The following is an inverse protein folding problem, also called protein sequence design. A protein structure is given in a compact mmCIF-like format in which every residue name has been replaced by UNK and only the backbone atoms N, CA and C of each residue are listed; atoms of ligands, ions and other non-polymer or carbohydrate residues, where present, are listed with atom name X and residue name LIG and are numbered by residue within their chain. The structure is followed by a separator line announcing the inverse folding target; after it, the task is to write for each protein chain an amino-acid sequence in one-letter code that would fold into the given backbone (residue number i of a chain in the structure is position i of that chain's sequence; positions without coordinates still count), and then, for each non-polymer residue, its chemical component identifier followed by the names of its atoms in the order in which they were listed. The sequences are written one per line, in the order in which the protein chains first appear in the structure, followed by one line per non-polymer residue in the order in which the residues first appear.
data_IF_875600409433
#
_entry.id   IF_875600409433
#
_cell.length_a   1.000
_cell.length_b   1.000
_cell.length_c   1.000
_cell.angle_alpha   90.00
_cell.angle_beta   90.00
_cell.angle_gamma   90.00
#
_symmetry.space_group_name_H-M   'P 1'
#
loop_
_entity.id
_entity.type
_entity.pdbx_description
1 polymer ?
#
# COMPACT_ATOMS: atom_id res chain seq x y z
N UNK A 1 -8.91 57.56 24.79
CA UNK A 1 -9.57 56.57 23.00
C UNK A 1 -9.07 55.38 23.59
N UNK A 2 -10.44 54.69 23.62
CA UNK A 2 -10.87 53.59 24.00
C UNK A 2 -10.75 52.60 22.65
N UNK A 3 -9.17 51.63 22.76
CA UNK A 3 -9.73 50.46 21.65
C UNK A 3 -10.76 49.22 22.33
N UNK A 4 -11.90 48.98 22.22
CA UNK A 4 -12.58 47.67 22.08
C UNK A 4 -12.47 46.51 21.44
N UNK A 5 -11.43 45.61 21.86
CA UNK A 5 -11.11 44.58 21.46
C UNK A 5 -13.23 43.38 21.76
N UNK A 6 -13.21 43.37 20.26
CA UNK A 6 -14.25 42.39 19.52
C UNK A 6 -13.52 41.09 19.85
N UNK A 7 -14.21 39.80 21.15
CA UNK A 7 -14.13 38.95 20.40
C UNK A 7 -14.71 38.18 19.76
N UNK A 8 -14.64 37.47 18.63
CA UNK A 8 -15.31 36.60 17.80
C UNK A 8 -15.39 35.50 18.30
N UNK A 9 -16.15 34.64 18.55
CA UNK A 9 -16.38 33.28 18.64
C UNK A 9 -16.50 32.46 17.71
N UNK A 10 -16.03 31.20 17.09
CA UNK A 10 -16.81 30.72 15.85
C UNK A 10 -17.77 29.54 15.90
N UNK A 11 -18.68 30.40 15.45
CA UNK A 11 -20.27 29.45 15.39
C UNK A 11 -20.07 28.00 14.10
N UNK A 12 -19.85 27.20 15.24
CA UNK A 12 -20.46 25.62 14.48
C UNK A 12 -21.33 25.69 14.03
N UNK A 13 -21.44 25.57 12.89
CA UNK A 13 -22.98 25.33 12.38
C UNK A 13 -22.93 23.49 11.83
N UNK A 14 -23.19 22.86 12.91
CA UNK A 14 -24.10 21.28 12.57
C UNK A 14 -25.52 21.74 11.45
N UNK A 15 -25.78 21.25 10.46
CA UNK A 15 -26.57 21.12 9.53
C UNK A 15 -26.96 19.43 9.97
N UNK A 16 -27.50 18.80 10.54
CA UNK A 16 -28.61 18.07 10.65
C UNK A 16 -30.45 18.57 10.67
N UNK A 17 -30.89 17.20 9.26
CA UNK A 17 -32.04 17.94 8.56
C UNK A 17 -33.15 18.55 9.56
N UNK A 18 -33.78 18.90 9.23
CA UNK A 18 -35.27 19.74 9.38
C UNK A 18 -36.04 19.29 10.89
N UNK A 19 -35.67 20.44 12.10
CA UNK A 19 -36.48 20.60 12.91
C UNK A 19 -35.67 22.26 13.69
N UNK A 20 -36.77 23.10 13.60
CA UNK A 20 -36.46 24.07 14.17
C UNK A 20 -36.26 24.03 16.02
N UNK A 21 -35.09 24.20 16.38
CA UNK A 21 -34.58 24.52 17.60
C UNK A 21 -34.86 26.04 17.79
N UNK A 22 -35.75 26.53 18.45
CA UNK A 22 -35.80 27.59 19.37
C UNK A 22 -34.83 27.63 20.52
N UNK A 23 -34.07 29.12 20.31
CA UNK A 23 -32.95 28.70 21.45
C UNK A 23 -33.34 30.32 22.46
N UNK A 24 -34.02 29.77 23.89
CA UNK A 24 -34.37 30.64 24.69
C UNK A 24 -32.46 31.15 24.87
N UNK A 25 -32.60 32.37 25.34
CA UNK A 25 -31.45 32.96 26.17
C UNK A 25 -32.10 33.61 27.72
N UNK A 26 -31.43 32.51 28.55
CA UNK A 26 -31.16 32.33 30.78
C UNK A 26 -30.25 33.70 30.67
N UNK A 27 -30.54 34.03 31.63
CA UNK A 27 -29.64 35.52 32.37
C UNK A 27 -28.49 34.45 33.53
N UNK A 28 -27.90 34.78 33.43
CA UNK A 28 -27.01 34.53 33.93
C UNK A 28 -26.36 35.58 35.62
N UNK A 29 -27.50 35.11 36.47
CA UNK A 29 -27.74 35.40 37.95
C UNK A 29 -29.03 34.06 38.65
N UNK A 30 -28.46 33.57 38.67
CA UNK A 30 -28.78 32.35 39.98
C UNK A 30 -28.49 31.16 39.77
N UNK A 31 -26.85 31.00 40.29
CA UNK A 31 -26.53 29.47 40.85
C UNK A 31 -26.03 29.64 42.09
N UNK A 32 -27.38 28.64 42.55
CA UNK A 32 -26.94 28.03 44.12
C UNK A 32 -27.25 26.64 43.98
N UNK A 33 -26.61 25.96 44.37
CA UNK A 33 -26.89 24.59 45.03
C UNK A 33 -27.68 23.27 44.41
N UNK A 34 -27.90 22.70 43.17
CA UNK A 34 -28.40 21.83 42.66
C UNK A 34 -26.64 20.26 42.45
N UNK A 35 -27.18 19.82 43.21
CA UNK A 35 -26.15 18.39 43.51
C UNK A 35 -27.14 17.73 42.48
N UNK A 36 -26.29 17.65 40.98
CA UNK A 36 -26.56 16.87 40.21
C UNK A 36 -25.94 15.68 39.87
N UNK A 37 -26.44 14.79 40.39
CA UNK A 37 -25.97 13.43 40.41
C UNK A 37 -25.89 12.95 38.93
N UNK A 38 -24.84 13.47 38.11
CA UNK A 38 -24.51 12.75 37.02
C UNK A 38 -24.56 11.49 36.54
N UNK A 39 -25.88 11.02 36.43
CA UNK A 39 -25.69 9.12 35.25
C UNK A 39 -24.78 9.41 34.64
N UNK A 40 -23.32 8.89 34.53
CA UNK A 40 -23.26 9.33 32.98
C UNK A 40 -23.83 7.71 32.35
N UNK A 41 -25.04 8.37 31.14
CA UNK A 41 -25.51 7.83 30.25
C UNK A 41 -24.52 7.81 29.42
N UNK A 42 -23.28 6.70 29.12
CA UNK A 42 -22.81 6.51 28.20
C UNK A 42 -23.25 6.34 27.17
N UNK A 43 -24.17 7.33 26.10
CA UNK A 43 -24.38 7.08 25.10
C UNK A 43 -23.74 6.07 24.08
N UNK A 44 -23.42 5.17 24.18
CA UNK A 44 -23.01 4.05 23.03
C UNK A 44 -23.67 4.42 21.79
N UNK A 45 -23.03 5.23 21.05
CA UNK A 45 -22.97 5.34 19.45
C UNK A 45 -22.97 4.46 19.00
N UNK A 46 -23.32 3.39 18.70
CA UNK A 46 -23.80 1.91 17.95
C UNK A 46 -23.47 2.88 16.40
N UNK A 47 -22.17 3.20 16.55
CA UNK A 47 -22.36 2.89 14.52
C UNK A 47 -22.02 1.52 13.99
N UNK A 48 -23.16 0.99 13.82
CA UNK A 48 -23.20 0.07 13.16
C UNK A 48 -22.90 0.37 12.09
N UNK A 49 -21.76 -0.17 11.44
CA UNK A 49 -21.03 -0.30 10.20
C UNK A 49 -22.56 -1.22 9.42
N UNK A 50 -22.55 -0.01 8.04
CA UNK A 50 -23.73 -0.43 6.97
C UNK A 50 -23.65 -1.90 6.50
N UNK A 51 -22.10 -2.37 6.63
CA UNK A 51 -21.66 -3.88 5.98
C UNK A 51 -21.03 -4.47 6.85
N UNK A 52 -20.99 -5.55 7.22
CA UNK A 52 -20.13 -6.53 7.99
C UNK A 52 -18.81 -6.67 7.59
N UNK A 53 -18.47 -6.76 6.37
CA UNK A 53 -17.14 -6.65 6.15
C UNK A 53 -17.01 -6.12 4.13
N UNK A 54 -15.72 -5.89 4.32
CA UNK A 54 -15.33 -5.71 2.82
C UNK A 54 -16.08 -5.86 1.51
N UNK A 55 -16.38 -7.51 1.77
CA UNK A 55 -17.14 -8.60 0.92
C UNK A 55 -18.49 -8.17 0.33
N UNK A 56 -18.88 -7.92 1.83
CA UNK A 56 -20.72 -7.27 1.81
C UNK A 56 -20.90 -6.56 1.02
N UNK A 57 -20.16 -5.23 1.45
CA UNK A 57 -20.14 -3.94 0.76
C UNK A 57 -19.87 -3.93 -0.90
N UNK A 58 -19.00 -4.84 -1.19
CA UNK A 58 -18.78 -5.04 -3.20
C UNK A 58 -19.43 -5.78 -3.08
N UNK A 59 -20.26 -7.04 -2.76
CA UNK A 59 -21.48 -7.69 -3.60
C UNK A 59 -22.78 -6.76 -3.32
N UNK A 60 -23.05 -6.26 -2.34
CA UNK A 60 -24.64 -5.01 -2.37
C UNK A 60 -24.13 -3.62 -3.06
N UNK A 61 -22.95 -3.10 -3.69
CA UNK A 61 -22.18 -1.87 -4.48
C UNK A 61 -21.92 -2.34 -6.21
N UNK A 62 -22.05 -3.76 -6.18
CA UNK A 62 -21.52 -3.81 -7.69
C UNK A 62 -22.53 -3.79 -8.22
N UNK A 63 -22.12 -2.65 -9.25
CA UNK A 63 -22.95 -2.33 -10.51
C UNK A 63 -22.33 -2.55 -11.70
N UNK A 64 -21.69 -3.80 -11.96
CA UNK A 64 -21.35 -4.12 -13.11
C UNK A 64 -22.52 -5.18 -13.91
N UNK A 65 -22.59 -4.91 -14.70
CA UNK A 65 -23.75 -6.04 -15.41
C UNK A 65 -23.65 -7.48 -15.38
N UNK A 66 -24.52 -8.41 -15.14
CA UNK A 66 -24.39 -9.30 -15.13
C UNK A 66 -24.00 -10.17 -15.83
N UNK A 67 -22.94 -9.87 -17.24
CA UNK A 67 -22.45 -10.96 -17.88
C UNK A 67 -21.63 -12.38 -17.59
N UNK A 68 -22.51 -12.95 -17.15
CA UNK A 68 -22.21 -14.65 -16.63
C UNK A 68 -21.88 -15.41 -17.69
N UNK A 69 -20.62 -14.72 -18.41
CA UNK A 69 -19.90 -15.54 -19.58
C UNK A 69 -19.15 -16.67 -18.61
N UNK A 70 -19.38 -17.71 -18.30
CA UNK A 70 -18.42 -19.20 -17.95
C UNK A 70 -18.81 -19.97 -19.21
N UNK A 71 -17.29 -19.38 -20.07
CA UNK A 71 -16.89 -20.40 -21.02
C UNK A 71 -16.17 -20.98 -20.37
N UNK A 72 -15.72 -22.04 -20.75
CA UNK A 72 -15.02 -23.55 -21.00
C UNK A 72 -13.47 -23.01 -20.15
N UNK A 73 -12.79 -21.86 -20.82
CA UNK A 73 -12.07 -21.29 -19.86
C UNK A 73 -11.63 -20.62 -18.77
N UNK A 74 -12.79 -20.02 -18.51
CA UNK A 74 -13.07 -19.53 -17.18
C UNK A 74 -14.22 -20.57 -16.14
N UNK A 75 -14.38 -21.36 -16.26
CA UNK A 75 -14.60 -22.67 -15.69
C UNK A 75 -13.46 -23.61 -15.25
N UNK A 76 -12.53 -24.05 -16.25
CA UNK A 76 -10.91 -24.20 -15.91
C UNK A 76 -10.16 -23.55 -14.88
N UNK A 77 -10.45 -22.29 -14.53
CA UNK A 77 -9.75 -21.25 -13.60
C UNK A 77 -10.54 -21.02 -12.55
N UNK A 78 -11.83 -21.30 -12.52
CA UNK A 78 -12.84 -21.84 -11.16
C UNK A 78 -12.34 -22.90 -10.48
N UNK A 79 -12.41 -24.17 -11.10
CA UNK A 79 -11.51 -25.50 -10.98
C UNK A 79 -10.58 -25.50 -10.29
N UNK A 80 -9.64 -24.49 -10.61
CA UNK A 80 -8.46 -24.31 -10.31
C UNK A 80 -8.42 -23.93 -8.63
N UNK A 81 -8.97 -22.97 -8.35
CA UNK A 81 -9.78 -22.48 -6.79
C UNK A 81 -10.06 -23.66 -5.91
N UNK A 82 -11.23 -24.22 -6.81
CA UNK A 82 -12.40 -24.67 -6.08
C UNK A 82 -11.67 -26.41 -5.22
N UNK A 83 -10.65 -26.90 -6.16
CA UNK A 83 -9.54 -27.66 -5.64
C UNK A 83 -8.71 -27.92 -4.44
N UNK A 84 -8.77 -26.37 -4.09
CA UNK A 84 -8.17 -26.04 -2.43
C UNK A 84 -8.62 -25.24 -2.29
N UNK A 85 -9.80 -25.42 -1.30
CA UNK A 85 -10.36 -24.18 -0.38
C UNK A 85 -9.75 -23.45 0.91
N UNK A 86 -8.61 -24.40 1.37
CA UNK A 86 -8.01 -23.86 2.48
C UNK A 86 -6.85 -22.68 1.93
N UNK A 87 -6.39 -23.53 0.68
CA UNK A 87 -5.37 -21.96 -0.15
C UNK A 87 -6.26 -21.49 -0.88
N UNK A 88 -7.20 -21.07 -0.97
CA UNK A 88 -7.92 -20.19 -1.88
C UNK A 88 -8.14 -19.14 -0.92
N UNK A 89 -8.34 -19.28 0.78
CA UNK A 89 -8.87 -18.67 1.83
C UNK A 89 -7.68 -17.88 1.99
N UNK A 90 -6.59 -18.74 2.11
CA UNK A 90 -4.98 -18.05 2.35
C UNK A 90 -4.99 -16.87 1.32
N UNK A 91 -5.03 -17.09 -0.09
CA UNK A 91 -5.03 -16.45 -1.50
C UNK A 91 -5.13 -15.01 -1.20
N UNK A 92 -6.86 -14.91 -0.63
CA UNK A 92 -7.98 -14.11 -0.40
C UNK A 92 -7.79 -13.33 0.98
N UNK A 93 -6.96 -13.68 2.01
CA UNK A 93 -6.34 -13.02 3.17
C UNK A 93 -5.27 -12.14 2.74
N UNK A 94 -4.13 -12.31 1.83
CA UNK A 94 -3.25 -11.46 1.66
C UNK A 94 -3.34 -10.04 0.96
N UNK A 95 -4.90 -9.85 0.71
CA UNK A 95 -5.40 -8.66 0.61
C UNK A 95 -5.45 -8.18 2.25
N UNK A 96 -5.66 -8.69 3.25
CA UNK A 96 -6.22 -8.07 4.82
C UNK A 96 -5.91 -6.60 4.54
N UNK A 97 -4.92 -5.79 4.40
CA UNK A 97 -4.28 -4.69 5.38
C UNK A 97 -4.50 -3.63 3.74
N UNK A 98 -4.98 -3.92 2.68
CA UNK A 98 -4.94 -2.95 1.33
C UNK A 98 -6.57 -3.17 0.75
N UNK A 99 -7.20 -3.93 1.57
CA UNK A 99 -8.71 -4.19 -0.04
C UNK A 99 -9.17 -3.15 0.76
N UNK A 100 -9.16 -2.91 2.01
CA UNK A 100 -10.20 -1.41 2.20
C UNK A 100 -9.63 -0.35 1.44
N UNK A 101 -8.50 0.10 1.41
CA UNK A 101 -8.23 1.02 0.88
C UNK A 101 -8.07 0.53 -1.19
N UNK A 102 -7.87 0.18 -1.42
CA UNK A 102 -8.27 -0.01 -3.14
C UNK A 102 -9.85 0.10 -3.26
N UNK A 103 -10.45 -0.68 -2.03
CA UNK A 103 -11.91 -0.35 -2.56
C UNK A 103 -12.51 1.39 -2.21
N UNK A 104 -11.94 1.83 -1.35
CA UNK A 104 -11.69 3.61 -0.96
C UNK A 104 -11.77 4.48 -2.41
N UNK A 105 -10.59 3.89 -2.75
CA UNK A 105 -9.85 4.49 -4.08
C UNK A 105 -10.92 4.55 -5.49
N UNK A 106 -11.28 3.38 -5.62
CA UNK A 106 -12.18 2.86 -6.65
C UNK A 106 -13.16 3.69 -6.29
N UNK A 107 -14.40 3.57 -5.45
CA UNK A 107 -15.21 4.17 -4.94
C UNK A 107 -15.14 5.90 -5.22
N UNK A 108 -14.55 6.37 -4.12
CA UNK A 108 -14.38 7.59 -4.82
C UNK A 108 -14.15 8.24 -6.28
N UNK A 109 -13.47 7.27 -7.44
CA UNK A 109 -13.35 7.57 -8.50
C UNK A 109 -14.74 7.21 -9.32
N UNK A 110 -15.49 7.04 -8.65
CA UNK A 110 -16.69 6.11 -9.69
C UNK A 110 -15.97 5.18 -10.51
N UNK A 111 -15.26 4.02 -10.26
CA UNK A 111 -15.14 2.91 -10.51
C UNK A 111 -15.48 1.27 -10.52
N UNK A 112 -16.00 0.54 -11.08
CA UNK A 112 -16.59 -0.80 -10.68
C UNK A 112 -15.44 -1.44 -9.58
N UNK A 113 -16.15 -1.62 -7.94
CA UNK A 113 -15.68 -2.11 -6.91
C UNK A 113 -14.54 -3.41 -7.56
N UNK A 114 -15.71 -4.21 -8.19
CA UNK A 114 -15.01 -5.22 -8.68
C UNK A 114 -13.38 -5.64 -9.08
N UNK A 115 -13.13 -4.13 -9.51
CA UNK A 115 -11.64 -4.08 -9.84
C UNK A 115 -10.53 -4.16 -9.07
N UNK A 116 -10.82 -3.93 -7.98
CA UNK A 116 -10.53 -4.72 -6.43
C UNK A 116 -9.69 -6.15 -6.41
N UNK A 117 -10.29 -6.82 -7.70
CA UNK A 117 -9.93 -8.09 -7.67
C UNK A 117 -8.58 -8.25 -8.73
N UNK A 118 -8.49 -6.48 -9.29
CA UNK A 118 -6.79 -7.12 -10.11
C UNK A 118 -5.57 -7.77 -9.34
N UNK A 119 -5.37 -6.76 -8.24
CA UNK A 119 -3.99 -7.27 -7.74
C UNK A 119 -3.94 -8.83 -7.44
N UNK A 120 -5.32 -9.12 -7.06
CA UNK A 120 -4.69 -10.64 -7.02
C UNK A 120 -4.13 -11.63 -7.96
N UNK A 121 -4.76 -11.04 -9.62
CA UNK A 121 -4.08 -11.29 -10.77
C UNK A 121 -2.82 -11.12 -11.16
N UNK A 122 -2.47 -10.39 -10.56
CA UNK A 122 -1.27 -9.33 -10.89
C UNK A 122 0.15 -9.86 -10.12
N UNK A 123 -0.33 -10.28 -8.83
CA UNK A 123 0.44 -10.42 -7.81
C UNK A 123 0.02 -11.21 -6.23
N UNK A 124 -1.16 -11.53 -6.19
CA UNK A 124 -1.05 -11.99 -4.86
C UNK A 124 -1.58 -10.76 -3.95
N UNK A 125 -1.40 -9.49 -4.15
CA UNK A 125 -1.73 -8.22 -3.70
C UNK A 125 -0.28 -8.29 -2.96
N UNK A 126 0.58 -9.19 -3.43
CA UNK A 126 2.24 -9.19 -2.61
C UNK A 126 2.85 -7.71 -3.25
N UNK A 127 3.25 -6.72 -2.16
CA UNK A 127 3.79 -6.00 -2.19
C UNK A 127 5.25 -5.89 -2.99
N UNK A 128 6.23 -6.61 -3.15
CA UNK A 128 7.35 -7.20 -3.32
C UNK A 128 7.40 -8.01 -4.32
N UNK A 129 5.99 -8.47 -5.00
CA UNK A 129 6.08 -9.50 -6.41
C UNK A 129 6.87 -8.09 -7.52
N UNK A 130 8.09 -9.04 -7.97
CA UNK A 130 8.74 -8.44 -9.48
C UNK A 130 8.48 -9.79 -10.37
N UNK A 131 7.90 -8.99 -11.80
CA UNK A 131 7.94 -10.39 -13.03
C UNK A 131 9.55 -10.21 -13.55
N UNK A 132 9.17 -11.52 -14.42
CA UNK A 132 10.30 -11.57 -15.16
C UNK A 132 10.73 -9.94 -16.30
N UNK A 133 9.54 -9.71 -16.45
CA UNK A 133 9.72 -8.37 -17.69
C UNK A 133 9.83 -6.96 -16.50
N UNK A 134 9.97 -6.93 -15.41
CA UNK A 134 10.58 -6.01 -14.32
C UNK A 134 8.90 -5.15 -14.09
N UNK A 135 7.73 -5.62 -14.14
CA UNK A 135 6.82 -4.83 -13.30
C UNK A 135 6.44 -5.35 -11.84
N UNK A 136 5.89 -4.40 -11.27
CA UNK A 136 6.37 -4.18 -10.11
C UNK A 136 5.15 -3.76 -9.11
N UNK A 137 5.19 -4.91 -7.76
CA UNK A 137 4.20 -4.59 -6.38
C UNK A 137 2.56 -5.00 -6.90
N UNK A 138 1.80 -4.21 -6.26
CA UNK A 138 0.67 -5.10 -5.95
C UNK A 138 -0.15 -5.15 -7.30
N UNK A 139 0.27 -4.06 -8.04
CA UNK A 139 -0.29 -3.80 -9.28
C UNK A 139 0.42 -4.04 -10.36
N UNK A 140 1.92 -4.22 -10.43
CA UNK A 140 2.47 -4.77 -11.60
C UNK A 140 2.90 -3.72 -12.71
N UNK A 141 2.95 -2.40 -12.05
CA UNK A 141 3.28 -1.48 -12.42
C UNK A 141 5.06 -1.48 -13.36
N UNK A 142 4.50 -1.40 -14.75
CA UNK A 142 5.85 -1.19 -15.64
C UNK A 142 6.52 0.05 -15.23
N UNK A 143 8.00 0.01 -15.49
CA UNK A 143 8.54 1.17 -15.32
C UNK A 143 8.34 2.52 -15.80
N UNK A 144 7.73 2.32 -17.40
CA UNK A 144 7.28 3.62 -18.31
C UNK A 144 5.87 3.87 -17.50
N UNK A 145 5.15 3.15 -17.77
CA UNK A 145 3.71 3.34 -16.80
C UNK A 145 4.08 4.12 -15.83
N UNK A 146 4.20 3.89 -14.75
CA UNK A 146 4.81 4.07 -13.11
C UNK A 146 5.09 5.12 -12.96
N UNK A 147 5.70 5.57 -14.24
CA UNK A 147 6.95 6.98 -14.40
C UNK A 147 5.29 8.28 -15.06
N UNK A 148 4.81 7.81 -15.94
CA UNK A 148 3.69 8.37 -16.15
C UNK A 148 2.90 9.02 -15.14
N UNK A 149 2.59 7.74 -14.14
CA UNK A 149 1.30 8.07 -12.81
C UNK A 149 2.24 8.19 -11.79
N UNK A 150 3.81 9.13 -11.74
CA UNK A 150 4.36 9.53 -10.78
C UNK A 150 4.64 8.50 -9.53
N UNK A 151 4.81 7.47 -10.15
CA UNK A 151 5.70 6.51 -9.55
C UNK A 151 6.99 6.42 -9.46
N UNK A 152 7.68 7.00 -8.49
CA UNK A 152 9.32 7.24 -8.74
C UNK A 152 9.85 6.61 -7.81
N UNK A 153 11.23 5.95 -8.28
CA UNK A 153 12.38 5.45 -8.50
C UNK A 153 13.63 6.38 -7.38
N UNK A 154 13.69 6.05 -6.11
CA UNK A 154 15.40 6.90 -5.92
C UNK A 154 16.44 5.68 -5.24
N UNK A 155 17.28 5.55 -5.02
CA UNK A 155 18.00 5.06 -4.18
C UNK A 155 17.17 4.56 -2.49
N UNK A 156 16.67 5.21 -1.78
CA UNK A 156 15.75 4.99 -0.75
C UNK A 156 14.49 4.48 -1.16
N UNK A 157 13.84 4.90 -2.27
CA UNK A 157 12.20 4.18 -2.26
C UNK A 157 11.81 4.10 -4.19
N UNK A 158 10.91 2.73 -4.02
CA UNK A 158 10.66 2.96 -4.95
C UNK A 158 8.85 2.41 -5.36
N UNK A 159 8.74 3.19 -5.82
CA UNK A 159 6.95 3.72 -5.37
C UNK A 159 6.10 3.11 -5.72
N UNK A 160 6.78 1.86 -6.79
CA UNK A 160 5.68 0.95 -7.77
C UNK A 160 5.25 -0.02 -6.55
N UNK A 161 6.58 -0.72 -5.72
CA UNK A 161 6.10 -1.08 -4.54
C UNK A 161 5.42 -0.86 -3.34
N UNK A 162 5.01 0.66 -2.85
CA UNK A 162 4.10 1.14 -1.78
C UNK A 162 2.93 0.84 -2.65
N UNK A 163 2.17 -0.14 -1.47
CA UNK A 163 0.28 -0.72 -2.10
C UNK A 163 -0.23 0.51 -2.35
N UNK A 164 0.01 1.98 -1.18
CA UNK A 164 -1.32 2.68 -1.29
C UNK A 164 -0.50 3.54 -2.26
N UNK A 165 0.44 4.13 -2.88
CA UNK A 165 0.93 5.26 -3.53
C UNK A 165 0.53 4.50 -4.89
N UNK A 166 0.99 2.71 -5.18
CA UNK A 166 0.33 2.58 -6.56
C UNK A 166 -1.06 2.22 -6.85
N UNK A 167 -1.79 1.89 -5.48
CA UNK A 167 -3.46 2.07 -5.93
C UNK A 167 -3.81 3.08 -6.44
N UNK A 168 -3.40 4.38 -5.51
CA UNK A 168 -3.84 5.83 -6.10
C UNK A 168 -3.14 5.99 -7.76
N UNK A 169 -2.01 5.28 -8.21
CA UNK A 169 -1.86 5.70 -9.58
C UNK A 169 -2.70 4.63 -10.45
N UNK A 170 -3.08 3.35 -10.03
CA UNK A 170 -3.34 2.49 -10.98
C UNK A 170 -5.59 2.39 -10.77
N UNK A 171 -5.52 3.41 -10.28
CA UNK A 171 -6.79 4.09 -9.71
C UNK A 171 -7.17 5.37 -11.00
N UNK A 172 -6.12 5.79 -11.10
CA UNK A 172 -6.24 6.73 -12.28
C UNK A 172 -5.77 6.13 -13.60
N UNK A 173 -5.13 4.76 -13.57
CA UNK A 173 -4.81 4.82 -15.02
C UNK A 173 -5.94 3.45 -15.17
N UNK A 174 -7.04 3.11 -14.37
CA UNK A 174 -7.56 2.30 -14.74
C UNK A 174 -8.86 3.03 -14.74
N UNK A 175 -9.39 4.57 -14.84
CA UNK A 175 -10.21 5.82 -14.63
C UNK A 175 -9.77 5.69 -16.75
N UNK A 176 -8.76 6.14 -16.46
CA UNK A 176 -8.59 6.52 -18.03
C UNK A 176 -8.89 5.60 -18.81
N UNK A 177 -8.43 4.16 -18.72
CA UNK A 177 -8.59 3.16 -19.70
C UNK A 177 -10.54 2.76 -19.32
N UNK A 178 -10.86 2.90 -18.24
CA UNK A 178 -12.59 3.02 -18.68
C UNK A 178 -13.08 3.43 -19.62
N UNK A 179 -12.93 5.21 -19.18
CA UNK A 179 -13.31 6.00 -20.10
C UNK A 179 -13.01 5.54 -21.38
N UNK A 180 -11.73 5.78 -21.98
CA UNK A 180 -11.19 5.09 -23.02
C UNK A 180 -11.85 4.10 -23.77
N UNK A 181 -12.27 3.03 -23.43
CA UNK A 181 -13.39 2.10 -23.74
C UNK A 181 -14.57 1.64 -23.41
N UNK A 182 -15.33 2.86 -23.72
CA UNK A 182 -16.60 3.24 -23.26
C UNK A 182 -17.28 2.54 -22.13
N UNK A 183 -16.49 2.46 -20.98
CA UNK A 183 -17.00 2.03 -19.31
C UNK A 183 -17.25 0.33 -19.96
N UNK A 184 -16.58 -0.18 -20.80
CA UNK A 184 -16.59 -1.47 -21.19
C UNK A 184 -15.67 -2.80 -20.69
N UNK A 185 -16.02 -2.96 -19.29
CA UNK A 185 -14.44 -3.45 -18.51
C UNK A 185 -13.89 -4.30 -19.04
N UNK A 186 -14.63 -5.97 -19.98
CA UNK A 186 -13.20 -6.65 -20.42
C UNK A 186 -12.25 -5.64 -21.33
N UNK A 187 -12.68 -5.12 -22.01
CA UNK A 187 -11.55 -3.77 -22.66
C UNK A 187 -10.65 -3.28 -21.74
N UNK A 188 -11.09 -2.40 -20.90
CA UNK A 188 -10.24 -1.57 -19.85
C UNK A 188 -9.34 -2.87 -19.27
N UNK A 189 -9.55 -4.40 -18.52
CA UNK A 189 -9.17 -5.18 -18.35
C UNK A 189 -7.83 -5.96 -19.49
N UNK A 190 -8.06 -5.83 -20.48
CA UNK A 190 -7.53 -6.51 -21.82
C UNK A 190 -6.40 -5.03 -22.05
N UNK A 191 -6.81 -3.73 -21.63
CA UNK A 191 -6.02 -2.86 -22.09
C UNK A 191 -5.32 -2.58 -21.09
N UNK A 192 -5.61 -2.72 -19.84
CA UNK A 192 -4.22 -2.37 -18.73
C UNK A 192 -3.16 -3.73 -18.97
N UNK A 193 -3.62 -4.92 -19.12
CA UNK A 193 -2.73 -6.10 -19.42
C UNK A 193 -1.63 -5.78 -20.70
N UNK A 194 -2.23 -5.32 -21.54
CA UNK A 194 -1.60 -5.59 -23.08
C UNK A 194 -1.47 -4.52 -23.78
N UNK A 195 -1.90 -3.23 -22.69
CA UNK A 195 -1.66 -2.24 -23.31
C UNK A 195 -2.62 -1.47 -24.15
N UNK A 196 -3.51 0.16 -24.02
CA UNK A 196 -4.36 0.56 -24.75
C UNK A 196 -4.47 0.35 -26.05
N UNK A 197 -2.96 1.12 -26.52
CA UNK A 197 -2.87 1.16 -28.12
C UNK A 197 -3.03 -0.13 -28.84
N UNK A 198 -2.15 -1.48 -28.16
CA UNK A 198 -2.58 -2.58 -28.40
C UNK A 198 -3.78 -2.95 -29.10
N UNK A 199 -4.84 -2.38 -28.35
CA UNK A 199 -6.08 -2.21 -27.86
C UNK A 199 -6.46 -2.05 -28.86
N UNK A 200 -6.49 -1.19 -28.67
CA UNK A 200 -7.25 0.38 -30.11
C UNK A 200 -7.15 -0.79 -31.36
N UNK A 201 -6.04 -1.06 -31.87
CA UNK A 201 -5.38 -1.71 -32.98
C UNK A 201 -6.27 -2.13 -33.42
N UNK A 202 -6.33 -3.58 -32.46
CA UNK A 202 -7.09 -4.92 -32.59
C UNK A 202 -8.74 -4.40 -32.59
N UNK A 203 -8.91 -3.77 -32.13
CA UNK A 203 -10.70 -3.24 -32.35
C UNK A 203 -10.94 -2.59 -33.47
N UNK A 204 -10.15 -1.99 -33.65
CA UNK A 204 -10.40 -0.99 -35.70
C UNK A 204 -9.93 -2.26 -36.62
N UNK A 205 -9.08 -3.35 -36.39
CA UNK A 205 -8.82 -3.96 -36.98
C UNK A 205 -10.19 -4.62 -37.71
N UNK A 206 -10.63 -5.42 -36.29
CA UNK A 206 -12.16 -5.53 -36.47
C UNK A 206 -13.15 -5.04 -37.03
N UNK A 207 -13.35 -4.14 -36.40
CA UNK A 207 -14.22 -2.76 -37.10
C UNK A 207 -14.06 -2.73 -38.64
N UNK A 208 -12.95 -2.55 -39.17
CA UNK A 208 -12.68 -2.50 -40.92
C UNK A 208 -12.86 -3.60 -41.44
N UNK A 209 -12.88 -5.14 -41.30
CA UNK A 209 -13.55 -6.35 -41.47
C UNK A 209 -14.75 -6.31 -41.19
N UNK A 210 -15.61 -5.86 -40.72
CA UNK A 210 -16.97 -5.73 -40.42
C UNK A 210 -17.26 -6.85 -39.35
N UNK A 211 -16.18 -7.14 -38.47
CA UNK A 211 -16.58 -8.20 -37.59
C UNK A 211 -16.69 -8.02 -36.26
N UNK A 212 -17.23 -8.57 -35.30
CA UNK A 212 -17.47 -8.24 -33.63
C UNK A 212 -16.06 -7.69 -33.31
N UNK A 213 -16.33 -6.59 -32.14
CA UNK A 213 -15.50 -5.98 -31.13
C UNK A 213 -15.61 -6.06 -30.17
N UNK A 214 -15.95 -7.35 -29.61
CA UNK A 214 -16.18 -7.68 -28.21
C UNK A 214 -14.97 -8.49 -27.74
N UNK A 215 -14.54 -8.09 -26.67
CA UNK A 215 -13.33 -8.87 -26.27
C UNK A 215 -12.98 -10.40 -27.00
N UNK A 216 -13.87 -11.32 -26.98
CA UNK A 216 -13.46 -12.78 -27.44
C UNK A 216 -13.53 -12.97 -28.73
N UNK A 217 -13.80 -11.93 -29.75
CA UNK A 217 -13.56 -11.44 -31.05
C UNK A 217 -12.12 -11.12 -31.41
N UNK A 218 -11.43 -10.22 -30.56
CA UNK A 218 -10.61 -9.63 -30.95
C UNK A 218 -9.12 -10.56 -30.97
N UNK A 219 -8.19 -10.70 -31.64
CA UNK A 219 -6.73 -11.35 -31.67
C UNK A 219 -5.88 -10.39 -31.22
N UNK A 220 -6.21 -10.86 -29.59
CA UNK A 220 -4.71 -10.70 -28.54
C UNK A 220 -3.99 -11.33 -28.25
N UNK A 221 -2.55 -11.20 -27.39
CA UNK A 221 -1.96 -11.84 -27.27
C UNK A 221 -2.42 -13.03 -26.14
N UNK A 222 -1.65 -14.42 -26.26
CA UNK A 222 -2.13 -15.57 -25.55
C UNK A 222 -2.53 -15.02 -23.95
N UNK A 223 -1.40 -14.23 -23.31
CA UNK A 223 -1.66 -13.80 -22.03
C UNK A 223 -2.74 -13.00 -21.72
N UNK A 224 -3.32 -11.80 -22.59
CA UNK A 224 -4.29 -11.13 -22.12
C UNK A 224 -5.26 -12.21 -22.48
N UNK A 225 -5.47 -13.07 -23.60
CA UNK A 225 -6.90 -14.21 -23.66
C UNK A 225 -7.07 -14.58 -22.50
N UNK A 226 -5.88 -15.26 -21.37
CA UNK A 226 -6.02 -15.65 -20.51
C UNK A 226 -6.17 -15.08 -19.20
N UNK A 227 -5.98 -13.52 -19.69
CA UNK A 227 -6.36 -12.99 -17.95
C UNK A 227 -7.70 -12.35 -18.03
N UNK A 228 -8.29 -12.36 -18.68
CA UNK A 228 -9.65 -11.80 -18.53
C UNK A 228 -10.84 -12.71 -18.13
N UNK A 229 -10.73 -14.06 -18.73
CA UNK A 229 -11.00 -15.46 -17.80
C UNK A 229 -10.62 -15.99 -16.62
N UNK A 230 -9.45 -15.20 -16.48
CA UNK A 230 -9.21 -15.28 -14.77
C UNK A 230 -9.82 -14.35 -14.17
N UNK A 231 -10.18 -13.44 -14.12
CA UNK A 231 -10.59 -11.78 -13.92
C UNK A 231 -11.93 -12.47 -13.46
N UNK A 232 -12.92 -12.62 -14.58
CA UNK A 232 -13.98 -13.79 -14.53
C UNK A 232 -14.45 -15.02 -13.32
N UNK A 233 -13.63 -15.34 -13.38
CA UNK A 233 -13.38 -17.04 -12.63
C UNK A 233 -13.23 -15.93 -11.04
N UNK A 234 -12.77 -15.71 -11.00
CA UNK A 234 -12.17 -14.87 -9.87
C UNK A 234 -13.35 -14.20 -8.88
N UNK A 235 -13.90 -13.29 -9.78
CA UNK A 235 -14.96 -12.75 -9.41
C UNK A 235 -16.08 -13.35 -9.25
N UNK A 236 -16.59 -14.52 -9.92
CA UNK A 236 -17.65 -15.49 -10.11
C UNK A 236 -17.11 -15.53 -8.51
N UNK A 237 -16.48 -16.68 -8.51
CA UNK A 237 -16.29 -17.17 -6.99
C UNK A 237 -16.32 -16.54 -5.78
N UNK A 238 -15.67 -14.92 -6.03
CA UNK A 238 -16.01 -14.33 -4.70
C UNK A 238 -17.14 -13.59 -4.35
N UNK A 239 -18.01 -13.05 -5.59
CA UNK A 239 -19.43 -12.27 -5.79
C UNK A 239 -20.53 -13.09 -5.61
N UNK A 240 -20.46 -14.34 -5.96
CA UNK A 240 -21.36 -15.78 -5.31
C UNK A 240 -20.44 -16.76 -5.05
N UNK A 241 -20.10 -16.64 -3.74
CA UNK A 241 -19.08 -17.28 -2.97
C UNK A 241 -19.65 -18.44 -1.90
N UNK A 242 -21.13 -18.11 -1.74
CA UNK A 242 -22.00 -19.05 -1.21
C UNK A 242 -22.36 -20.11 -1.98
N UNK A 243 -22.71 -19.70 -3.24
CA UNK A 243 -23.26 -20.96 -4.46
C UNK A 243 -21.88 -21.93 -4.53
N UNK A 244 -20.83 -21.80 -4.05
CA UNK A 244 -19.30 -22.49 -4.34
C UNK A 244 -18.98 -23.19 -3.00
N UNK A 245 -19.50 -22.83 -1.56
CA UNK A 245 -18.92 -23.15 -0.16
C UNK A 245 -17.49 -22.18 0.06
N UNK A 246 -17.80 -21.62 -0.38
CA UNK A 246 -16.53 -20.32 -0.15
C UNK A 246 -16.83 -19.51 0.97
N UNK A 247 -15.99 -19.88 2.07
CA UNK A 247 -15.89 -18.86 3.48
C UNK A 247 -14.92 -17.63 3.00
N UNK A 248 -15.86 -16.32 2.59
CA UNK A 248 -14.50 -15.30 2.10
C UNK A 248 -13.75 -15.03 3.69
N UNK A 249 -12.57 -14.93 3.92
CA UNK A 249 -11.53 -14.11 4.97
C UNK A 249 -12.38 -13.12 5.81
N UNK A 250 -12.54 -12.49 6.73
CA UNK A 250 -13.22 -11.58 7.41
C UNK A 250 -12.04 -10.35 7.04
N UNK A 251 -12.04 -9.29 6.41
CA UNK A 251 -11.58 -8.01 6.30
C UNK A 251 -12.88 -6.97 6.47
N UNK A 252 -12.33 -6.25 7.86
CA UNK A 252 -12.93 -5.20 8.21
C UNK A 252 -13.30 -4.17 7.07
N UNK A 253 -14.41 -3.57 6.70
CA UNK A 253 -15.18 -2.22 6.18
C UNK A 253 -14.65 -1.12 7.15
N UNK A 254 -13.24 -1.43 7.34
CA UNK A 254 -12.60 -0.08 8.02
C UNK A 254 -11.47 0.24 8.24
N UNK A 255 -10.99 1.39 8.08
CA UNK A 255 -9.26 1.47 7.68
C UNK A 255 -8.71 0.33 8.75
N UNK A 256 -8.22 -0.62 8.48
CA UNK A 256 -7.25 -1.70 9.50
C UNK A 256 -5.75 -0.91 9.02
N UNK A 257 -4.75 -0.17 8.71
CA UNK A 257 -4.10 0.94 8.49
C UNK A 257 -4.26 1.84 8.50
N UNK A 258 -3.56 2.67 9.14
CA UNK A 258 -3.18 4.49 9.49
C UNK A 258 -1.68 4.99 9.36
N UNK A 259 -1.70 5.83 8.08
CA UNK A 259 -1.06 7.10 7.46
C UNK A 259 -0.54 7.52 8.64
N UNK A 260 0.72 7.83 9.20
CA UNK A 260 1.51 8.47 10.08
C UNK A 260 2.56 9.16 9.27
N UNK A 261 2.56 10.52 9.66
CA UNK A 261 3.88 11.38 9.49
C UNK A 261 5.19 11.78 10.52
N UNK A 262 6.38 11.18 10.25
CA UNK A 262 7.04 11.07 11.71
C UNK A 262 8.48 11.97 11.05
N UNK A 263 8.57 13.26 11.94
CA UNK A 263 9.76 14.29 11.71
C UNK A 263 11.07 13.60 11.37
N UNK A 264 11.93 14.00 10.32
CA UNK A 264 12.89 13.30 9.83
C UNK A 264 13.18 12.14 8.87
N UNK A 265 14.48 11.46 9.10
CA UNK A 265 14.96 9.85 8.68
C UNK A 265 14.34 8.83 9.74
N UNK A 266 13.68 7.76 9.72
CA UNK A 266 13.34 6.87 10.35
C UNK A 266 13.79 5.22 9.92
N UNK A 267 14.38 4.63 11.23
CA UNK A 267 15.05 3.01 10.86
C UNK A 267 13.31 2.84 11.24
N UNK A 268 13.17 1.85 9.79
CA UNK A 268 12.12 0.61 9.92
C UNK A 268 11.60 0.07 11.77
N UNK A 269 13.10 -1.20 11.74
CA UNK A 269 13.23 -1.87 12.87
C UNK A 269 12.58 -0.50 14.14
N UNK A 270 13.29 0.06 13.85
CA UNK A 270 13.60 0.98 15.61
C UNK A 270 11.67 1.57 15.29
N UNK A 271 11.46 1.75 14.85
CA UNK A 271 9.74 2.09 14.31
C UNK A 271 9.03 0.62 15.00
N UNK A 272 9.51 -0.52 14.37
CA UNK A 272 8.78 -2.04 14.21
C UNK A 272 8.81 -2.03 16.07
N UNK A 273 9.81 -1.96 16.43
CA UNK A 273 9.85 -2.34 18.00
C UNK A 273 9.32 -1.32 18.71
N UNK A 274 9.39 -0.08 18.58
CA UNK A 274 8.66 1.21 19.32
C UNK A 274 7.28 0.51 19.24
N UNK A 275 6.75 0.11 17.91
CA UNK A 275 5.13 0.25 18.08
C UNK A 275 4.17 -1.46 18.46
N UNK A 276 5.43 -2.58 19.17
CA UNK A 276 5.49 -3.86 18.98
C UNK A 276 5.09 -4.54 17.72
N UNK A 277 5.04 -4.05 16.71
CA UNK A 277 5.42 -4.95 15.14
C UNK A 277 6.06 -5.60 14.80
N UNK A 278 5.75 -6.51 14.58
CA UNK A 278 6.35 -7.81 13.65
C UNK A 278 7.22 -6.57 12.47
N UNK A 279 8.25 -6.85 11.90
CA UNK A 279 9.36 -6.19 11.30
C UNK A 279 8.46 -6.67 9.62
N UNK A 280 8.18 -8.13 9.62
CA UNK A 280 7.70 -8.17 8.01
C UNK A 280 6.53 -7.28 7.83
N UNK A 281 5.98 -7.35 9.17
CA UNK A 281 4.08 -6.86 8.65
C UNK A 281 4.69 -4.96 7.90
N UNK A 282 5.28 -4.51 8.94
CA UNK A 282 5.90 -3.03 8.92
C UNK A 282 6.47 -2.48 7.57
N UNK A 283 7.36 -3.25 7.06
CA UNK A 283 7.66 -4.14 5.64
C UNK A 283 6.55 -4.36 4.51
N UNK A 284 6.04 -4.69 4.71
CA UNK A 284 4.73 -5.18 3.66
C UNK A 284 3.87 -4.07 3.80
N UNK A 285 3.51 -3.27 4.93
CA UNK A 285 2.92 -1.73 4.61
C UNK A 285 3.79 -0.89 4.12
N UNK A 286 4.81 -0.65 4.01
CA UNK A 286 5.84 0.11 3.91
C UNK A 286 7.05 0.02 2.18
N UNK A 287 6.49 -1.37 1.85
CA UNK A 287 7.67 -1.56 0.55
C UNK A 287 8.04 -0.98 0.01
N UNK A 288 7.50 0.19 -0.41
CA UNK A 288 7.61 1.31 -1.41
C UNK A 288 9.50 1.73 -0.63
N UNK A 289 9.74 1.89 0.71
CA UNK A 289 11.45 1.86 1.28
C UNK A 289 11.94 1.06 0.52
N UNK A 290 13.49 1.03 0.09
CA UNK A 290 14.49 0.19 -0.23
C UNK A 290 14.89 -0.34 0.32
N UNK A 291 15.19 0.51 1.78
CA UNK A 291 16.44 0.60 2.80
C UNK A 291 16.21 0.49 3.97
N UNK A 292 16.77 -0.25 4.99
CA UNK A 292 15.94 0.01 6.55
C UNK A 292 15.69 0.92 7.06
N UNK A 293 15.53 1.98 6.29
CA UNK A 293 15.20 3.57 6.81
C UNK A 293 14.66 4.49 5.69
N UNK A 294 13.93 5.18 6.36
CA UNK A 294 13.31 6.15 5.01
C UNK A 294 14.19 6.93 4.85
N UNK A 295 14.51 8.11 3.78
CA UNK A 295 14.65 8.86 2.83
C UNK A 295 15.11 10.32 3.86
N UNK A 296 16.66 10.53 3.80
CA UNK A 296 16.91 11.44 5.27
C UNK A 296 16.27 13.05 4.77
N UNK A 297 14.93 12.95 4.84
CA UNK A 297 13.83 14.01 4.22
C UNK A 297 13.51 15.06 5.78
N UNK A 298 13.23 16.09 5.27
CA UNK A 298 12.36 16.56 6.80
C UNK A 298 11.43 15.92 7.34
N UNK A 299 10.49 14.73 6.43
CA UNK A 299 9.20 14.33 7.04
C UNK A 299 8.90 12.75 6.27
N UNK A 300 9.06 11.83 7.45
CA UNK A 300 9.13 10.33 6.62
C UNK A 300 7.34 9.86 7.22
N UNK A 301 6.84 9.60 6.13
CA UNK A 301 5.56 9.10 6.15
C UNK A 301 5.27 7.36 6.07
N UNK A 302 5.04 6.49 7.14
CA UNK A 302 4.44 5.43 7.14
C UNK A 302 3.20 4.99 7.41
N UNK A 303 2.63 3.85 6.96
CA UNK A 303 1.69 2.94 7.43
C UNK A 303 1.89 2.07 8.07
N UNK A 304 0.59 2.05 8.98
CA UNK A 304 0.83 1.27 10.41
C UNK A 304 -0.40 0.86 10.77
N UNK A 305 -0.84 -0.73 11.58
CA UNK A 305 -1.67 -1.24 11.83
C UNK A 305 -2.19 -0.18 12.65
N UNK A 306 -3.91 0.06 12.27
CA UNK A 306 -4.99 0.61 13.03
C UNK A 306 -4.73 0.99 14.43
N UNK A 307 -4.99 -0.57 15.29
CA UNK A 307 -4.38 -0.55 16.27
C UNK A 307 -3.32 0.29 17.01
N UNK A 308 -2.55 -0.17 16.29
CA UNK A 308 -0.92 0.69 17.30
C UNK A 308 -1.12 2.23 17.15
N UNK A 309 -1.65 2.83 16.28
CA UNK A 309 -1.50 4.20 16.25
C UNK A 309 -1.96 4.57 17.63
N UNK A 310 -2.44 4.39 18.48
CA UNK A 310 -2.76 4.59 20.02
C UNK A 310 -1.36 5.03 20.81
N UNK A 311 -0.27 4.20 20.07
CA UNK A 311 0.87 4.06 20.75
C UNK A 311 1.64 4.95 20.22
N UNK A 312 1.76 5.31 18.59
CA UNK A 312 2.42 6.64 18.41
C UNK A 312 1.77 7.80 18.86
N UNK A 313 0.46 7.91 18.88
CA UNK A 313 -0.10 9.33 19.72
C UNK A 313 0.50 9.36 21.02
N UNK A 314 0.93 8.56 21.94
CA UNK A 314 1.36 8.78 22.99
C UNK A 314 2.37 9.86 23.25
N UNK A 315 2.38 10.74 24.30
CA UNK A 315 2.77 12.01 24.38
C UNK A 315 4.58 11.65 24.73
N UNK A 316 4.72 10.62 24.88
CA UNK A 316 6.50 10.06 25.88
C UNK A 316 6.71 9.02 24.45
N UNK A 317 6.20 9.38 22.77
CA UNK A 317 6.37 8.79 21.61
C UNK A 317 8.08 9.72 21.15
N UNK A 318 9.05 9.25 20.99
CA UNK A 318 10.13 9.56 20.88
C UNK A 318 10.62 9.57 19.53
N UNK A 319 9.60 9.56 18.48
CA UNK A 319 9.12 9.61 16.67
C UNK A 319 8.54 11.51 16.69
N UNK A 320 8.28 12.05 18.29
CA UNK A 320 7.37 13.01 17.51
C UNK A 320 8.83 14.17 18.04
N UNK A 321 9.67 14.23 18.37
CA UNK A 321 10.65 14.63 18.55
C UNK A 321 11.94 14.03 17.67
N UNK A 322 12.30 14.93 16.25
CA UNK A 322 13.26 14.80 15.53
C UNK A 322 15.04 14.49 16.28
N UNK A 323 15.66 13.38 15.97
CA UNK A 323 16.49 13.75 15.76
C UNK A 323 17.36 12.46 15.83
N UNK A 324 16.80 11.37 15.10
CA UNK A 324 16.99 9.70 15.12
C UNK A 324 18.15 9.40 14.50
N UNK A 325 18.31 9.58 13.24
CA UNK A 325 18.99 9.48 12.75
C UNK A 325 19.32 10.21 11.52
N UNK A 326 20.58 11.16 11.55
CA UNK A 326 21.49 11.88 10.37
C UNK A 326 22.29 10.91 9.39
N UNK A 327 21.53 10.42 8.04
CA UNK A 327 22.18 9.80 7.06
C UNK A 327 22.51 10.69 6.00
N UNK A 328 23.73 10.84 5.25
CA UNK A 328 23.85 11.52 4.02
C UNK A 328 24.20 10.24 2.94
N UNK A 329 23.34 10.82 1.99
CA UNK A 329 23.37 10.22 0.60
C UNK A 329 25.36 10.92 0.12
N UNK A 330 25.83 10.10 -0.37
CA UNK A 330 27.18 10.93 -0.51
C UNK A 330 27.70 10.09 -2.12
N UNK A 331 27.61 10.24 -3.29
CA UNK A 331 27.76 10.20 -4.48
C UNK A 331 29.63 10.20 -4.34
N UNK A 332 30.47 9.22 -4.55
CA UNK A 332 31.80 9.09 -4.62
C UNK A 332 32.17 9.70 -5.66
N UNK A 333 33.22 10.60 -5.64
CA UNK A 333 33.67 11.53 -6.14
C UNK A 333 35.23 11.26 -6.53
N UNK A 334 35.91 11.77 -7.60
CA UNK A 334 37.18 11.67 -7.91
C UNK A 334 38.11 12.47 -6.51
N UNK A 335 38.73 11.67 -6.03
CA UNK A 335 39.78 11.73 -4.72
C UNK A 335 39.05 11.52 -3.24
N UNK A 336 37.50 11.05 -3.47
CA UNK A 336 37.54 10.68 -2.23
C UNK A 336 38.11 9.19 -1.80
N UNK A 337 38.31 8.87 -0.07
CA UNK A 337 38.56 7.72 0.33
C UNK A 337 37.28 7.91 1.52
N UNK A 338 37.89 6.51 1.62
CA UNK A 338 36.72 6.14 3.19
C UNK A 338 37.62 7.27 4.14
N UNK A 339 38.75 7.28 4.90
CA UNK A 339 39.18 7.83 5.87
C UNK A 339 38.61 9.91 5.48
N UNK A 340 39.02 10.13 3.64
CA UNK A 340 38.56 11.54 3.95
C UNK A 340 36.80 11.56 4.11
N UNK A 341 36.23 11.03 3.53
CA UNK A 341 34.77 10.80 4.00
C UNK A 341 34.52 10.62 5.65
N UNK A 342 34.94 9.84 6.11
CA UNK A 342 34.88 9.90 7.84
C UNK A 342 35.31 11.49 8.63
N UNK A 343 36.24 11.52 7.48
CA UNK A 343 36.50 12.70 8.24
C UNK A 343 35.78 14.22 8.36
N UNK A 344 35.43 14.17 6.85
CA UNK A 344 34.51 14.86 7.15
C UNK A 344 33.08 15.18 7.16
N UNK A 345 32.34 14.14 7.55
CA UNK A 345 31.23 13.38 8.02
C UNK A 345 31.10 13.32 9.46
N UNK A 346 32.30 13.34 10.15
CA UNK A 346 32.13 13.28 11.90
C UNK A 346 32.36 11.84 12.16
N UNK A 347 32.11 10.80 11.41
CA UNK A 347 32.24 9.14 11.45
C UNK A 347 33.37 8.69 11.45
N UNK A 348 33.60 6.95 11.99
CA UNK A 348 34.10 6.44 11.21
C UNK A 348 34.01 5.26 10.11
N UNK A 349 35.38 5.35 9.45
CA UNK A 349 35.82 4.35 8.53
C UNK A 349 35.17 2.77 8.93
N UNK A 350 35.46 2.35 9.95
CA UNK A 350 34.34 0.58 10.35
C UNK A 350 32.91 1.17 9.77
N UNK A 351 32.37 2.09 10.65
CA UNK A 351 30.70 2.46 10.17
C UNK A 351 30.60 2.27 8.85
N UNK A 352 31.49 3.52 8.03
CA UNK A 352 30.87 3.71 6.34
C UNK A 352 31.08 2.25 5.43
N UNK A 353 32.07 1.67 5.86
CA UNK A 353 32.01 0.28 5.41
C UNK A 353 31.14 -0.47 6.24
N UNK A 354 30.94 -1.06 7.13
CA UNK A 354 29.83 -1.71 7.67
C UNK A 354 28.49 -1.80 6.97
N UNK A 355 28.41 -0.17 7.01
CA UNK A 355 27.10 0.20 6.53
C UNK A 355 26.59 -0.45 4.96
N UNK A 356 27.45 -0.05 4.38
CA UNK A 356 27.57 0.22 2.76
C UNK A 356 28.31 -1.06 2.20
N UNK A 357 28.28 -2.32 3.04
CA UNK A 357 28.77 -3.63 3.17
C UNK A 357 30.35 -3.43 2.23
N UNK A 358 30.98 -2.23 2.68
CA UNK A 358 32.21 -2.66 1.90
C UNK A 358 33.20 -3.74 2.08
N UNK A 359 33.97 -4.67 1.21
CA UNK A 359 34.85 -5.34 1.83
C UNK A 359 35.93 -4.95 1.70
N UNK A 360 36.38 -3.72 1.07
CA UNK A 360 37.86 -3.11 1.31
C UNK A 360 38.00 -1.85 0.62
N UNK A 361 38.70 -1.18 0.64
CA UNK A 361 38.47 0.52 1.20
C UNK A 361 38.33 0.68 -0.43
N UNK A 362 38.27 -0.06 -1.05
CA UNK A 362 38.40 0.98 -2.46
C UNK A 362 36.65 1.18 -3.26
N UNK A 363 36.70 2.37 -3.41
CA UNK A 363 35.87 3.33 -3.76
C UNK A 363 35.45 3.76 -5.26
N UNK A 364 34.56 3.54 -5.97
CA UNK A 364 34.13 3.72 -7.34
C UNK A 364 33.91 4.40 -7.90
N UNK A 365 33.77 5.37 -8.53
CA UNK A 365 33.17 6.86 -8.67
C UNK A 365 31.96 6.75 -9.11
N UNK A 366 30.82 7.82 -8.48
CA UNK A 366 29.87 7.75 -8.93
C UNK A 366 28.78 6.19 -8.06
N UNK A 367 29.90 5.68 -7.21
CA UNK A 367 29.45 4.67 -6.27
C UNK A 367 28.49 5.90 -5.10
N UNK A 368 27.54 4.62 -4.51
CA UNK A 368 26.67 6.29 -3.62
C UNK A 368 26.46 5.52 -2.08
N UNK A 369 27.25 6.12 -1.35
CA UNK A 369 27.56 6.00 0.23
C UNK A 369 27.09 6.29 1.39
N UNK A 370 26.46 5.75 1.87
CA UNK A 370 25.29 5.68 2.95
C UNK A 370 25.96 6.33 3.70
N UNK A 371 26.06 7.90 4.77
CA UNK A 371 26.69 7.64 5.34
C UNK A 371 26.69 8.68 7.25
N UNK A 372 26.49 7.97 8.05
CA UNK A 372 26.02 8.75 9.40
C UNK A 372 26.54 9.81 9.50
N UNK A 373 26.08 11.22 10.07
CA UNK A 373 26.18 12.26 10.60
C UNK A 373 26.82 12.62 11.76
N UNK A 374 26.24 11.65 12.78
CA UNK A 374 26.69 11.76 14.30
C UNK A 374 27.04 10.72 14.61
N UNK A 375 28.29 10.51 15.66
CA UNK A 375 29.34 9.89 16.55
C UNK A 375 27.77 8.96 17.38
N UNK A 376 27.04 8.30 16.75
CA UNK A 376 26.32 7.29 17.33
C UNK A 376 27.06 6.36 18.52
N UNK A 377 27.14 6.92 19.58
CA UNK A 377 27.72 6.13 20.45
C UNK A 377 27.52 4.79 20.35
N UNK A 378 26.86 3.78 19.55
CA UNK A 378 25.89 2.72 19.83
C UNK A 378 27.02 1.75 19.45
N UNK A 379 27.74 1.58 20.28
CA UNK A 379 28.25 0.21 20.26
C UNK A 379 27.68 -1.19 19.43
N UNK A 380 26.08 -1.02 19.89
CA UNK A 380 25.54 -2.03 19.95
C UNK A 380 24.29 -2.06 18.82
N UNK A 381 25.09 -1.14 17.44
CA UNK A 381 24.20 -0.99 16.41
C UNK A 381 24.82 -2.22 14.79
N UNK A 382 24.25 -3.28 15.40
CA UNK A 382 23.64 -3.93 14.07
C UNK A 382 23.18 -5.26 14.38
N UNK A 383 21.98 -5.61 14.05
CA UNK A 383 21.21 -6.78 15.01
C UNK A 383 20.81 -7.75 13.50
N UNK A 384 21.92 -7.67 12.86
CA UNK A 384 21.55 -8.32 11.48
C UNK A 384 23.22 -9.38 10.99
N UNK A 385 22.62 -10.73 11.04
CA UNK A 385 23.68 -10.93 10.31
C UNK A 385 23.46 -11.07 9.14
N UNK A 386 24.46 -11.07 8.42
CA UNK A 386 24.59 -10.56 6.89
C UNK A 386 24.89 -11.83 6.16
N UNK A 387 24.62 -12.08 4.92
CA UNK A 387 24.80 -13.12 4.36
C UNK A 387 24.86 -12.84 2.66
N UNK A 388 26.13 -13.39 2.50
CA UNK A 388 26.38 -12.69 1.09
C UNK A 388 26.33 -14.03 -0.04
N UNK A 389 25.53 -13.13 -0.69
CA UNK A 389 24.86 -14.42 -1.82
C UNK A 389 25.80 -14.76 -2.70
N UNK A 390 26.39 -16.27 -2.50
CA UNK A 390 27.58 -16.88 -3.67
C UNK A 390 26.19 -17.48 -4.60
N UNK A 391 27.20 -18.10 -5.61
CA UNK A 391 26.41 -18.48 -7.34
C UNK A 391 25.82 -19.89 -7.03
N UNK A 392 24.91 -20.06 -6.92
CA UNK A 392 23.96 -20.89 -6.88
C UNK A 392 22.75 -20.87 -5.40
N UNK A 393 22.96 -19.40 -4.75
CA UNK A 393 22.26 -19.38 -3.78
C UNK A 393 20.45 -18.89 -4.69
N UNK A 394 19.92 -19.05 -3.34
CA UNK A 394 18.07 -18.64 -3.63
C UNK A 394 17.63 -18.43 -2.43
N UNK A 395 16.73 -17.57 -2.54
CA UNK A 395 15.94 -16.88 -1.20
C UNK A 395 15.75 -18.02 -0.49
N UNK A 396 15.49 -19.39 -1.21
CA UNK A 396 14.81 -20.25 -0.22
C UNK A 396 15.80 -21.04 0.15
N UNK A 397 16.81 -21.31 -0.27
CA UNK A 397 18.50 -21.92 0.64
C UNK A 397 18.89 -20.86 1.28
N UNK A 398 19.05 -19.66 1.30
CA UNK A 398 19.49 -19.18 2.41
C UNK A 398 18.48 -19.01 3.80
N UNK A 399 17.01 -18.30 3.23
CA UNK A 399 15.79 -18.44 4.30
C UNK A 399 15.66 -19.85 4.83
N UNK A 400 16.37 -21.11 4.81
CA UNK A 400 16.35 -22.49 5.41
C UNK A 400 17.42 -22.50 5.76
N UNK A 401 18.34 -21.93 5.26
CA UNK A 401 19.95 -22.24 6.43
C UNK A 401 19.59 -21.40 7.48
N UNK A 402 19.04 -19.86 7.71
CA UNK A 402 18.51 -19.03 8.87
C UNK A 402 17.61 -19.38 9.92
N UNK A 403 16.67 -20.56 9.24
CA UNK A 403 15.78 -21.06 9.65
C UNK A 403 14.42 -19.89 9.98
N UNK A 404 14.77 -19.35 8.51
CA UNK A 404 13.34 -18.06 8.55
C UNK A 404 12.88 -19.03 7.63
N UNK A 405 11.09 -19.04 8.21
CA UNK A 405 10.00 -19.65 7.09
C UNK A 405 9.69 -18.64 6.27
N UNK A 406 9.19 -19.31 5.11
CA UNK A 406 9.12 -19.23 3.89
C UNK A 406 8.31 -17.86 3.49
N UNK A 407 7.37 -17.19 4.29
CA UNK A 407 6.72 -16.49 4.57
C UNK A 407 7.61 -15.13 4.73
N UNK A 408 8.50 -15.23 5.70
CA UNK A 408 9.78 -14.12 5.95
C UNK A 408 10.47 -13.53 4.85
N UNK A 409 10.30 -13.53 3.51
CA UNK A 409 11.46 -13.12 2.72
C UNK A 409 11.37 -11.57 2.99
N UNK A 410 11.33 -11.32 3.65
CA UNK A 410 11.63 -9.87 3.98
C UNK A 410 12.52 -8.98 4.76
N UNK A 411 13.60 -9.95 5.50
CA UNK A 411 14.57 -9.65 6.02
C UNK A 411 16.12 -9.66 5.36
N UNK A 412 15.40 -10.14 3.96
CA UNK A 412 16.98 -10.30 2.84
C UNK A 412 17.05 -8.35 1.57
N UNK A 413 17.04 -7.76 2.14
CA UNK A 413 17.08 -6.30 1.59
C UNK A 413 18.44 -6.61 1.00
N UNK A 414 18.49 -6.70 -0.49
CA UNK A 414 19.43 -6.51 -1.79
C UNK A 414 19.54 -5.16 -1.54
#
# INVERSE_FOLDING_TARGET
MERRFLKIIPLLILIVGCQQIEVYQENPSELNDIDIGIEENVIEISTTQPYQDVWDFIKQNNTSQNTNILNDQVLAYMNMHLKDLDKFDEYLNDSYYFLYFVIQELEKNNLPLELAILPYIESNYDPFSISSSGAVGIWQFMPRTGRLYQLDKSWWNEDRHDPFRSTEAAVKYLKYLYQRFDQNIYHTLAAYNAGPSLLDRRINQNKRRGMDTDFWSLNVPVQTKNYVPKYIALRELILNSDNYGIKLPQIPYEPVVKKISIPGQVEVLTLSEYLDIKPELLYKLNAGYTKWASAPEDESVFYIPSEKYILFENEDNPFKNSNQINWISHIVQSGDSLWSLSSKYDTEVRIIKKINYLNNDLLSINDTLLIPLSKSKSNNFIPYEMYIVSEGDTLWSIAKEYNFFYNSYLSIIF
#
